data_IF_635526388233
#
_entry.id   IF_635526388233
#
_cell.length_a   1.000
_cell.length_b   1.000
_cell.length_c   1.000
_cell.angle_alpha   90.00
_cell.angle_beta   90.00
_cell.angle_gamma   90.00
#
_symmetry.space_group_name_H-M   'P 1'
#
loop_
_entity.id
_entity.type
_entity.pdbx_description
1 polymer ?
#
# COMPACT_ATOMS: atom_id res chain seq x y z
N UNK A 1 -11.65 23.76 28.15
CA UNK A 1 -12.30 22.90 27.61
C UNK A 1 -12.61 21.50 28.48
N UNK A 2 -13.80 21.35 29.06
CA UNK A 2 -13.98 20.55 30.31
C UNK A 2 -13.43 18.90 29.47
N UNK A 3 -12.56 18.16 29.98
CA UNK A 3 -12.49 16.83 29.54
C UNK A 3 -13.55 16.14 30.02
N UNK A 4 -14.67 16.13 29.02
CA UNK A 4 -15.57 14.59 29.46
C UNK A 4 -14.69 13.59 29.28
N UNK A 5 -14.69 12.50 30.26
CA UNK A 5 -14.46 10.98 29.81
C UNK A 5 -15.38 10.03 29.58
N UNK A 6 -15.51 9.33 29.05
CA UNK A 6 -15.78 8.02 28.55
C UNK A 6 -15.38 6.49 28.23
N UNK A 7 -16.29 5.83 29.04
CA UNK A 7 -15.32 4.47 29.06
C UNK A 7 -15.50 3.98 27.55
N UNK A 8 -14.57 2.94 27.23
CA UNK A 8 -14.93 2.37 25.67
C UNK A 8 -13.99 0.80 26.04
N UNK A 9 -14.80 -0.36 25.91
CA UNK A 9 -14.94 -1.49 25.77
C UNK A 9 -13.91 -1.60 24.50
N UNK A 10 -12.46 -2.62 24.79
CA UNK A 10 -11.64 -2.80 23.97
C UNK A 10 -11.08 -4.26 24.21
N UNK A 11 -10.50 -5.00 23.80
CA UNK A 11 -10.68 -6.50 24.18
C UNK A 11 -8.84 -6.09 24.42
N UNK A 12 -8.67 -6.87 25.13
CA UNK A 12 -7.91 -7.26 26.39
C UNK A 12 -6.32 -7.18 26.03
N UNK A 13 -6.27 -8.34 24.95
CA UNK A 13 -5.46 -8.15 23.93
C UNK A 13 -4.58 -6.96 23.36
N UNK A 14 -5.35 -6.18 23.05
CA UNK A 14 -5.13 -5.08 22.00
C UNK A 14 -4.79 -3.61 23.23
N UNK A 15 -5.25 -4.09 24.42
CA UNK A 15 -5.17 -2.50 25.23
C UNK A 15 -3.62 -3.55 25.82
N UNK A 16 -3.63 -4.41 26.32
CA UNK A 16 -2.02 -4.58 26.49
C UNK A 16 -0.89 -4.49 25.71
N UNK A 17 -0.80 -4.87 24.66
CA UNK A 17 -0.19 -4.14 23.48
C UNK A 17 0.15 -2.86 22.98
N UNK A 18 -0.51 -2.33 23.51
CA UNK A 18 -0.97 -0.60 23.08
C UNK A 18 -0.50 -0.08 24.32
N UNK A 19 -0.35 -0.25 25.80
CA UNK A 19 0.38 -0.43 27.22
C UNK A 19 1.69 -0.21 26.85
N UNK A 20 2.50 -1.51 26.29
CA UNK A 20 3.43 -1.75 25.97
C UNK A 20 4.04 -0.50 24.79
N UNK A 21 3.80 -0.70 23.52
CA UNK A 21 3.81 0.40 22.99
C UNK A 21 3.88 1.83 23.45
N UNK A 22 2.68 2.23 24.31
CA UNK A 22 3.07 3.75 24.46
C UNK A 22 4.02 3.62 25.54
N UNK A 23 4.70 2.89 26.50
CA UNK A 23 5.70 2.72 27.28
C UNK A 23 6.76 2.95 26.89
N UNK A 24 7.16 2.25 25.69
CA UNK A 24 8.00 2.19 24.60
C UNK A 24 8.59 3.63 24.18
N UNK A 25 7.43 4.38 24.43
CA UNK A 25 7.62 6.07 23.98
C UNK A 25 7.76 6.77 24.62
N UNK A 26 7.84 6.45 26.23
CA UNK A 26 7.85 7.20 27.25
C UNK A 26 6.42 8.00 27.30
N UNK A 27 5.25 7.29 26.90
CA UNK A 27 3.82 8.05 27.41
C UNK A 27 2.90 7.14 28.31
N UNK A 28 1.79 7.59 28.47
CA UNK A 28 0.88 7.12 29.16
C UNK A 28 -0.05 6.52 28.44
N UNK A 29 -0.81 5.28 28.40
CA UNK A 29 -1.77 5.19 27.14
C UNK A 29 -2.75 6.01 27.03
N UNK A 30 -3.19 6.66 28.26
CA UNK A 30 -4.37 7.68 27.70
C UNK A 30 -4.22 8.95 26.55
N UNK A 31 -2.66 9.36 26.70
CA UNK A 31 -2.25 10.31 26.02
C UNK A 31 -2.19 9.85 24.76
N UNK A 32 -1.22 8.33 24.37
CA UNK A 32 -0.80 7.62 23.45
C UNK A 32 -2.46 7.61 22.39
N UNK A 33 -3.67 7.10 23.33
CA UNK A 33 -4.79 7.07 22.55
C UNK A 33 -5.28 8.63 21.64
N UNK A 34 -5.11 9.61 23.08
CA UNK A 34 -5.89 10.58 22.29
C UNK A 34 -5.14 11.04 21.27
N UNK A 35 -3.71 11.27 21.37
CA UNK A 35 -2.72 11.53 20.08
C UNK A 35 -3.35 10.44 18.74
N UNK A 36 -3.15 9.46 18.55
CA UNK A 36 -3.60 8.29 17.52
C UNK A 36 -4.87 8.68 17.42
N UNK A 37 -6.14 9.15 18.13
CA UNK A 37 -7.90 9.52 17.71
C UNK A 37 -7.66 10.79 16.98
N UNK A 38 -6.68 12.11 17.59
CA UNK A 38 -7.14 13.15 17.43
C UNK A 38 -6.17 13.04 15.75
N UNK A 39 -4.80 12.48 15.45
CA UNK A 39 -4.39 12.34 13.99
C UNK A 39 -5.33 11.34 13.15
N UNK A 40 -6.20 10.21 13.27
CA UNK A 40 -7.34 9.41 12.62
C UNK A 40 -8.48 10.52 12.78
N UNK A 41 -8.80 11.68 13.51
CA UNK A 41 -9.51 12.48 13.18
C UNK A 41 -9.23 13.64 12.18
N UNK A 42 -8.06 13.91 12.17
CA UNK A 42 -7.30 14.92 11.29
C UNK A 42 -7.65 14.18 9.85
N UNK A 43 -6.90 13.11 9.63
CA UNK A 43 -7.01 12.41 8.26
C UNK A 43 -7.87 12.29 7.52
N UNK A 44 -9.12 11.68 8.88
CA UNK A 44 -10.76 11.63 7.91
C UNK A 44 -11.19 12.96 7.10
N UNK A 45 -11.07 14.09 8.28
CA UNK A 45 -11.79 15.42 8.00
C UNK A 45 -11.21 15.96 6.78
N UNK A 46 -10.21 15.54 6.22
CA UNK A 46 -9.01 16.07 5.04
C UNK A 46 -9.79 14.76 4.11
N UNK A 47 -10.27 13.68 4.29
CA UNK A 47 -11.18 12.71 3.44
C UNK A 47 -10.11 11.65 3.11
N UNK A 48 -8.93 11.77 3.89
CA UNK A 48 -8.73 10.13 3.58
C UNK A 48 -9.07 9.38 4.69
N UNK A 49 -9.18 8.02 4.15
CA UNK A 49 -9.37 7.23 5.42
C UNK A 49 -8.56 6.87 6.49
N UNK A 50 -8.28 6.71 7.76
CA UNK A 50 -7.32 6.59 8.61
C UNK A 50 -6.46 5.16 7.80
N UNK A 51 -7.21 3.65 8.27
CA UNK A 51 -7.13 2.57 8.08
C UNK A 51 -6.24 2.66 6.58
N UNK A 52 -6.69 3.06 5.85
CA UNK A 52 -5.79 3.07 4.43
C UNK A 52 -4.56 3.80 4.22
N UNK A 53 -4.64 5.15 4.96
CA UNK A 53 -3.45 6.04 5.34
C UNK A 53 -2.33 5.04 6.22
N UNK A 54 -2.81 4.58 7.56
CA UNK A 54 -2.04 3.86 8.16
C UNK A 54 -1.07 2.29 7.49
N UNK A 55 -2.09 1.85 6.67
CA UNK A 55 -1.08 0.86 5.88
C UNK A 55 -0.83 1.21 4.73
N UNK A 56 -0.80 2.17 4.06
CA UNK A 56 0.11 2.77 2.94
C UNK A 56 1.54 3.53 3.51
N UNK A 57 1.53 4.30 5.09
CA UNK A 57 2.50 4.24 5.74
C UNK A 57 3.52 3.23 6.28
N UNK A 58 2.90 1.62 6.70
CA UNK A 58 3.60 0.65 6.67
C UNK A 58 4.44 0.59 5.57
N UNK A 59 3.86 0.35 4.08
CA UNK A 59 4.97 0.38 2.89
C UNK A 59 5.73 1.66 2.96
N UNK A 60 5.46 2.56 2.69
CA UNK A 60 6.43 3.65 2.29
C UNK A 60 7.48 3.41 3.67
N UNK A 61 7.25 3.18 4.87
CA UNK A 61 8.54 2.98 6.11
C UNK A 61 9.47 2.00 5.12
N UNK A 62 8.72 0.84 5.22
CA UNK A 62 9.37 -0.64 3.96
C UNK A 62 10.30 0.17 3.08
N UNK A 63 9.77 0.69 2.39
CA UNK A 63 10.58 1.15 1.37
C UNK A 63 11.77 2.29 1.40
N UNK A 64 11.62 3.45 2.21
CA UNK A 64 12.34 4.02 2.69
C UNK A 64 13.23 3.49 3.49
N UNK A 65 13.33 2.08 4.07
CA UNK A 65 14.18 1.56 4.75
C UNK A 65 15.29 0.62 3.90
N UNK A 66 14.65 0.73 2.46
CA UNK A 66 15.47 0.13 1.33
C UNK A 66 16.13 0.78 0.56
N UNK A 67 15.94 2.47 1.08
CA UNK A 67 16.74 3.34 -0.07
C UNK A 67 16.06 4.02 -0.98
N UNK A 68 14.49 4.06 -0.92
CA UNK A 68 13.57 4.45 -2.16
C UNK A 68 13.59 6.42 -0.90
N UNK A 69 13.62 6.87 -2.34
CA UNK A 69 13.25 8.50 -2.05
C UNK A 69 11.64 9.29 -2.75
N UNK A 70 11.30 9.73 -2.36
CA UNK A 70 9.93 10.70 -3.04
C UNK A 70 11.18 11.60 -4.06
N UNK A 71 10.66 11.63 -5.47
CA UNK A 71 11.33 12.37 -6.66
C UNK A 71 9.67 12.74 -7.23
N UNK A 72 10.12 14.02 -7.44
CA UNK A 72 8.92 14.58 -8.45
C UNK A 72 8.93 14.04 -10.01
N UNK A 73 7.72 13.54 -10.72
CA UNK A 73 7.91 12.59 -11.97
C UNK A 73 8.22 13.30 -12.65
N UNK A 74 8.34 14.52 -12.82
CA UNK A 74 8.61 15.34 -14.05
C UNK A 74 10.20 15.79 -13.79
N UNK A 75 10.91 15.18 -12.66
CA UNK A 75 12.41 14.95 -12.55
C UNK A 75 13.34 14.11 -13.02
N UNK A 76 12.73 12.82 -12.98
CA UNK A 76 13.06 11.69 -13.65
C UNK A 76 13.08 11.87 -15.37
N UNK A 77 14.40 11.58 -15.42
CA UNK A 77 15.51 11.74 -16.57
C UNK A 77 15.17 10.49 -17.41
N UNK A 78 15.63 9.86 -18.61
CA UNK A 78 15.89 8.35 -18.71
C UNK A 78 16.77 7.65 -17.96
N UNK A 79 15.43 6.54 -17.66
CA UNK A 79 16.33 5.57 -16.54
C UNK A 79 17.29 4.47 -17.48
N UNK A 80 18.03 3.87 -17.18
CA UNK A 80 18.38 2.38 -18.20
C UNK A 80 17.94 1.60 -17.70
N UNK A 81 17.22 0.39 -18.68
CA UNK A 81 16.49 -0.26 -18.31
C UNK A 81 17.03 -1.31 -17.71
N UNK A 82 18.32 -1.92 -17.64
CA UNK A 82 18.80 -2.55 -17.08
C UNK A 82 18.95 -2.02 -15.28
N UNK A 83 19.19 -1.12 -15.20
CA UNK A 83 19.06 -0.44 -13.38
C UNK A 83 17.49 -0.95 -12.58
N UNK A 84 16.76 -1.08 -13.64
CA UNK A 84 15.39 -1.29 -13.43
C UNK A 84 15.15 -2.81 -13.11
N UNK A 85 15.52 -3.68 -13.64
CA UNK A 85 15.87 -4.99 -13.98
C UNK A 85 16.16 -5.36 -12.71
N UNK A 86 17.45 -5.31 -12.18
CA UNK A 86 18.41 -5.45 -11.07
C UNK A 86 17.72 -5.16 -9.97
N UNK A 87 17.25 -3.80 -9.76
CA UNK A 87 16.46 -2.75 -8.83
C UNK A 87 14.84 -3.70 -8.09
N UNK A 88 14.29 -3.62 -9.34
CA UNK A 88 13.00 -4.67 -9.33
C UNK A 88 13.12 -5.97 -8.48
N UNK A 89 13.79 -6.77 -9.38
CA UNK A 89 14.20 -8.36 -9.30
C UNK A 89 14.91 -8.42 -7.58
N UNK A 90 15.93 -7.40 -6.86
CA UNK A 90 15.82 -7.54 -5.58
C UNK A 90 14.96 -7.17 -4.87
N UNK A 91 13.98 -5.95 -4.72
CA UNK A 91 12.97 -6.02 -4.51
C UNK A 91 11.85 -6.78 -4.21
N UNK A 92 11.91 -7.49 -4.95
CA UNK A 92 11.21 -8.56 -5.24
C UNK A 92 11.28 -9.51 -4.09
N UNK A 93 12.64 -9.85 -4.16
CA UNK A 93 13.31 -10.84 -3.12
C UNK A 93 13.05 -10.63 -1.32
N UNK A 94 13.46 -9.33 -1.71
CA UNK A 94 13.27 -8.56 -0.41
C UNK A 94 11.74 -8.78 0.30
N UNK A 95 10.82 -8.12 -0.28
CA UNK A 95 9.38 -8.35 -0.27
C UNK A 95 8.84 -9.48 0.21
N UNK A 96 9.41 -10.42 -0.30
CA UNK A 96 8.88 -12.34 -0.39
C UNK A 96 9.76 -12.24 0.69
N UNK A 97 10.74 -12.05 1.24
CA UNK A 97 11.46 -12.40 2.52
C UNK A 97 11.11 -11.75 3.92
N UNK A 98 10.18 -10.24 4.17
CA UNK A 98 9.88 -9.69 4.80
C UNK A 98 8.09 -10.45 4.81
N UNK A 99 7.34 -11.39 4.12
CA UNK A 99 6.22 -11.65 3.83
C UNK A 99 5.16 -10.51 3.82
N UNK A 100 5.75 -9.20 2.96
CA UNK A 100 4.84 -8.65 2.60
C UNK A 100 3.84 -8.89 1.36
N UNK A 101 2.77 -8.61 1.07
CA UNK A 101 2.35 -8.69 0.11
C UNK A 101 2.16 -8.12 -1.30
N UNK A 102 2.55 -8.81 -2.32
CA UNK A 102 3.38 -8.10 -3.32
C UNK A 102 1.84 -7.21 -4.11
N UNK A 103 0.71 -8.10 -3.93
CA UNK A 103 -0.47 -7.41 -4.77
C UNK A 103 -0.83 -5.87 -3.87
N UNK A 104 -0.55 -5.91 -2.34
CA UNK A 104 -0.51 -4.69 -1.73
C UNK A 104 0.41 -3.94 -2.30
N UNK A 105 1.51 -4.15 -2.09
CA UNK A 105 2.81 -3.13 -3.14
C UNK A 105 2.52 -2.90 -4.44
N UNK A 106 1.91 -3.86 -5.06
CA UNK A 106 1.62 -3.18 -6.77
C UNK A 106 0.86 -2.26 -6.53
N UNK A 107 -0.67 -2.31 -5.88
CA UNK A 107 -1.17 -1.43 -5.43
C UNK A 107 -1.18 -0.26 -5.48
N UNK A 108 0.15 -0.20 -4.37
CA UNK A 108 0.82 1.30 -3.79
C UNK A 108 1.21 1.86 -5.21
N UNK A 109 2.22 1.14 -5.69
CA UNK A 109 3.33 1.04 -6.63
C UNK A 109 1.97 2.48 -8.26
N UNK A 110 0.88 1.42 -8.30
CA UNK A 110 0.07 1.65 -8.94
C UNK A 110 -1.04 3.06 -8.71
N UNK A 111 -1.06 3.22 -7.25
CA UNK A 111 -2.32 3.80 -7.42
C UNK A 111 -2.92 5.64 -7.88
N UNK A 112 -1.31 5.82 -8.06
CA UNK A 112 -1.14 7.27 -8.76
C UNK A 112 -0.76 7.23 -10.43
N UNK A 113 -0.97 6.26 -10.64
CA UNK A 113 -0.93 5.88 -12.49
C UNK A 113 -1.77 6.16 -12.66
N UNK A 114 -2.49 7.58 -12.95
CA UNK A 114 -3.68 7.51 -13.85
C UNK A 114 -3.74 7.00 -15.40
N UNK A 115 -4.92 6.10 -15.79
CA UNK A 115 -4.59 5.94 -17.06
C UNK A 115 -3.80 4.85 -17.66
N UNK A 116 -2.93 4.51 -16.94
CA UNK A 116 -1.90 3.36 -17.59
C UNK A 116 -2.07 1.98 -16.85
N UNK A 117 -2.98 2.01 -15.75
CA UNK A 117 -3.27 0.35 -15.28
C UNK A 117 -4.47 -0.36 -15.46
N UNK A 118 -5.00 -1.05 -15.62
CA UNK A 118 -6.14 -1.70 -15.80
C UNK A 118 -6.08 -2.46 -14.72
N UNK A 119 -7.23 -2.75 -14.04
CA UNK A 119 -7.39 -3.75 -12.79
C UNK A 119 -8.92 -4.61 -13.17
N UNK A 120 -8.51 -5.91 -13.93
CA UNK A 120 -9.47 -7.07 -14.05
C UNK A 120 -9.56 -7.68 -12.80
N UNK A 121 -10.66 -8.60 -12.96
CA UNK A 121 -10.64 -9.57 -11.47
C UNK A 121 -9.81 -10.51 -10.97
N UNK A 122 -8.70 -11.14 -11.96
CA UNK A 122 -7.63 -11.90 -12.10
C UNK A 122 -6.17 -11.31 -12.53
N UNK A 123 -6.23 -10.30 -12.78
CA UNK A 123 -5.38 -9.93 -13.83
C UNK A 123 -5.11 -8.29 -13.43
N UNK A 124 -4.05 -7.62 -13.00
CA UNK A 124 -3.12 -6.29 -13.32
C UNK A 124 -2.71 -6.09 -14.93
N UNK A 125 -2.98 -5.07 -15.44
CA UNK A 125 -2.83 -4.62 -16.95
C UNK A 125 -1.83 -3.65 -16.77
N UNK A 126 -0.88 -3.54 -17.13
CA UNK A 126 0.03 -2.35 -17.27
C UNK A 126 0.42 -1.73 -18.67
N UNK A 127 -0.14 -0.39 -18.98
CA UNK A 127 0.32 0.02 -20.57
C UNK A 127 1.62 0.98 -19.91
N UNK A 128 2.73 0.49 -20.57
CA UNK A 128 4.15 0.37 -20.98
C UNK A 128 4.45 1.14 -21.73
N UNK A 129 4.33 2.33 -22.27
CA UNK A 129 4.83 3.51 -23.71
C UNK A 129 6.39 3.78 -23.51
N UNK A 130 7.37 2.89 -24.28
CA UNK A 130 8.44 2.98 -24.35
C UNK A 130 8.75 4.74 -24.36
N UNK A 131 9.88 5.10 -23.18
CA UNK A 131 9.78 6.71 -23.58
C UNK A 131 9.30 7.67 -22.34
N UNK A 132 8.24 6.80 -21.64
CA UNK A 132 7.57 7.70 -20.89
C UNK A 132 7.91 6.82 -19.05
N UNK A 133 7.82 8.14 -18.91
CA UNK A 133 8.10 8.06 -17.12
C UNK A 133 6.97 6.27 -16.42
N UNK A 134 6.08 6.28 -16.78
CA UNK A 134 5.08 5.16 -16.59
C UNK A 134 5.64 4.00 -16.90
N UNK A 135 6.92 3.75 -18.57
CA UNK A 135 7.30 2.55 -18.46
C UNK A 135 8.47 2.07 -17.66
N UNK A 136 9.14 2.97 -17.31
CA UNK A 136 10.29 2.47 -16.11
C UNK A 136 9.56 1.97 -14.95
N UNK A 137 8.21 3.00 -14.49
CA UNK A 137 7.63 2.50 -13.28
C UNK A 137 7.15 1.25 -13.02
N UNK A 138 5.87 1.27 -15.03
CA UNK A 138 5.76 -0.39 -14.81
C UNK A 138 6.50 -1.55 -14.74
N UNK A 139 7.16 -1.11 -15.77
CA UNK A 139 8.68 -2.37 -15.75
C UNK A 139 9.30 -2.74 -14.31
N UNK A 140 9.68 -1.68 -13.15
CA UNK A 140 9.91 -2.12 -12.02
C UNK A 140 8.89 -2.93 -11.39
N UNK A 141 7.75 -2.58 -11.17
CA UNK A 141 6.50 -3.10 -10.83
C UNK A 141 6.56 -4.70 -11.58
N UNK A 142 6.44 -4.83 -12.65
CA UNK A 142 6.76 -6.60 -13.41
C UNK A 142 7.31 -7.05 -12.55
N UNK A 143 8.88 -6.23 -12.99
CA UNK A 143 10.40 -6.98 -12.14
C UNK A 143 9.98 -7.73 -10.69
N UNK A 144 9.35 -6.55 -10.12
CA UNK A 144 9.04 -7.27 -8.31
C UNK A 144 7.94 -8.14 -8.53
N UNK A 145 7.09 -8.06 -9.43
CA UNK A 145 6.08 -9.37 -9.68
C UNK A 145 6.89 -10.46 -9.93
N UNK A 146 7.36 -10.81 -11.13
CA UNK A 146 8.14 -11.70 -11.15
C UNK A 146 9.30 -12.46 -10.39
N UNK A 147 10.03 -11.72 -9.37
CA UNK A 147 10.71 -11.89 -8.59
C UNK A 147 10.57 -12.82 -7.14
N UNK A 148 8.55 -12.18 -7.53
CA UNK A 148 8.22 -12.77 -6.16
C UNK A 148 7.64 -14.52 -6.00
N UNK A 149 7.64 -14.49 -8.11
CA UNK A 149 6.83 -15.56 -8.16
C UNK A 149 5.44 -15.50 -9.17
N UNK A 150 5.08 -14.36 -9.37
CA UNK A 150 3.59 -14.41 -9.54
C UNK A 150 4.45 -14.29 -11.51
N UNK A 151 3.00 -14.82 -12.24
CA UNK A 151 3.15 -15.26 -13.49
C UNK A 151 3.14 -13.38 -14.34
N UNK A 152 3.64 -13.11 -14.51
CA UNK A 152 4.00 -11.87 -15.56
C UNK A 152 4.43 -11.90 -16.87
N UNK A 153 3.73 -11.61 -17.84
CA UNK A 153 3.83 -11.78 -19.80
C UNK A 153 3.90 -10.15 -19.64
N UNK A 154 4.81 -9.94 -20.41
CA UNK A 154 5.98 -8.60 -20.90
C UNK A 154 6.07 -8.32 -22.60
N UNK A 155 5.17 -7.52 -22.78
CA UNK A 155 5.34 -7.28 -23.74
C UNK A 155 5.90 -5.60 -24.24
N UNK A 156 6.02 -4.99 -24.90
CA UNK A 156 6.52 -3.71 -25.82
C UNK A 156 5.62 -3.01 -24.48
N UNK A 157 4.42 -2.73 -24.84
CA UNK A 157 3.88 -1.95 -24.37
C UNK A 157 2.80 -2.65 -23.68
N UNK A 158 2.59 -3.62 -23.09
CA UNK A 158 1.75 -4.19 -22.17
C UNK A 158 2.13 -5.30 -21.10
N UNK A 159 2.23 -4.99 -20.11
CA UNK A 159 2.54 -6.12 -18.98
C UNK A 159 1.17 -6.32 -18.12
N UNK A 160 1.23 -7.34 -18.11
CA UNK A 160 -0.15 -8.31 -17.74
C UNK A 160 0.18 -9.31 -16.71
N UNK A 161 0.12 -8.81 -15.25
CA UNK A 161 0.70 -9.49 -14.00
C UNK A 161 -0.35 -10.50 -13.38
N UNK A 162 -0.75 -11.49 -13.22
CA UNK A 162 -1.56 -12.37 -13.01
C UNK A 162 -1.72 -12.99 -11.56
N UNK A 163 -2.71 -12.44 -10.76
CA UNK A 163 -3.25 -12.51 -9.59
C UNK A 163 -3.44 -13.39 -8.69
N UNK A 164 -3.23 -14.40 -7.80
CA UNK A 164 -3.57 -15.31 -7.32
C UNK A 164 -5.16 -15.76 -6.40
N UNK A 165 -5.99 -16.55 -6.53
CA UNK A 165 -7.46 -16.85 -6.48
C UNK A 165 -7.39 -16.72 -5.26
N UNK A 166 -7.03 -16.64 -4.47
CA UNK A 166 -7.04 -16.30 -2.30
C UNK A 166 -6.77 -14.86 -1.97
N UNK A 167 -6.13 -13.94 -2.78
CA UNK A 167 -6.14 -12.83 -2.33
C UNK A 167 -7.82 -11.79 -2.95
N UNK A 168 -7.95 -12.31 -4.14
CA UNK A 168 -9.10 -12.27 -4.85
C UNK A 168 -10.42 -12.28 -4.06
N UNK A 169 -10.54 -13.10 -3.24
CA UNK A 169 -11.74 -13.74 -1.74
C UNK A 169 -11.50 -12.63 -1.20
N UNK A 170 -10.28 -11.86 -0.26
CA UNK A 170 -10.09 -11.26 0.46
C UNK A 170 -10.75 -9.54 -0.30
N UNK A 171 -10.62 -9.48 -1.29
CA UNK A 171 -10.48 -8.37 -2.04
C UNK A 171 -11.72 -7.83 -2.43
N UNK A 172 -12.51 -9.33 -2.48
CA UNK A 172 -13.84 -9.10 -3.21
C UNK A 172 -14.97 -8.90 -1.80
N UNK A 173 -14.36 -9.29 -0.67
CA UNK A 173 -15.07 -9.21 1.00
C UNK A 173 -14.92 -7.44 1.25
N UNK A 174 -13.61 -7.34 0.86
CA UNK A 174 -13.48 -5.68 1.15
C UNK A 174 -14.53 -4.64 0.26
N UNK A 175 -14.61 -5.07 -1.06
CA UNK A 175 -15.22 -4.43 -1.77
C UNK A 175 -16.57 -4.35 -1.88
N UNK A 176 -17.29 -5.98 -0.94
CA UNK A 176 -18.90 -5.77 -0.97
C UNK A 176 -18.77 -5.27 0.35
N UNK A 177 -18.28 -5.08 1.10
CA UNK A 177 -18.19 -4.20 2.37
C UNK A 177 -18.66 -2.90 1.65
N UNK A 178 -17.53 -2.38 0.99
CA UNK A 178 -17.68 -1.16 0.49
C UNK A 178 -19.37 -0.71 -0.25
N UNK A 179 -19.66 -1.95 -0.70
CA UNK A 179 -21.34 -1.29 -1.19
C UNK A 179 -21.97 -1.69 0.10
N UNK A 180 -22.10 -2.18 1.18
CA UNK A 180 -23.14 -1.99 1.96
C UNK A 180 -23.44 -1.60 2.85
N UNK A 181 -22.27 -0.66 2.62
CA UNK A 181 -22.25 0.56 3.91
C UNK A 181 -22.96 1.62 3.19
N UNK A 182 -23.03 1.36 1.79
CA UNK A 182 -23.96 2.97 1.32
C UNK A 182 -26.27 2.61 0.77
N UNK A 183 -25.92 1.23 1.31
CA UNK A 183 -27.41 0.89 1.16
C UNK A 183 -28.39 1.07 2.55
N UNK A 184 -27.83 1.36 3.59
CA UNK A 184 -28.15 1.16 4.46
C UNK A 184 -28.11 3.14 4.98
N UNK A 185 -28.02 3.92 4.33
CA UNK A 185 -28.67 5.19 4.74
C UNK A 185 -29.30 6.40 3.45
N UNK A 186 -30.44 5.04 2.98
CA UNK A 186 -31.66 5.53 2.64
C UNK A 186 -32.80 4.93 3.19
#
# INVERSE_FOLDING_TARGET
>A
MVLQRKTLALDEDIINKLKEIAIKRGTTLSNYLRNLFSEVIDLEERGYFAPKALREKKFEYILNSLGFIYIPKDLIGNLRSDYIERVGSKLGVVLKELKVSVVDVIELLTMHSQGSVITESNKVILIAMPGTVEYYLNKLVAEIAKATGLNVNDTSTLISIELPEETLKLKLKEFERRRGGRRRRR
#
